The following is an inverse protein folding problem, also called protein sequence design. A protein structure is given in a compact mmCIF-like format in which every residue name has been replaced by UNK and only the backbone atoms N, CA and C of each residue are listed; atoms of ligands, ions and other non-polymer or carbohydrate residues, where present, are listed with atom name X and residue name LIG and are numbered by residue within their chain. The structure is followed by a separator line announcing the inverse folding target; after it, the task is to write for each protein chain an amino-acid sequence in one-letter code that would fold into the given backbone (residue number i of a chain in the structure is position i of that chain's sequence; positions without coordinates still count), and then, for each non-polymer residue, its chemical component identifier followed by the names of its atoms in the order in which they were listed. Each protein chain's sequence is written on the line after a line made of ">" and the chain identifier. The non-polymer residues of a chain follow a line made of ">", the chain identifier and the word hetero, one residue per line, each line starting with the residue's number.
data_IF_865753292417
#
_entry.id   IF_865753292417
#
_cell.length_a   1.000
_cell.length_b   1.000
_cell.length_c   1.000
_cell.angle_alpha   90.00
_cell.angle_beta   90.00
_cell.angle_gamma   90.00
#
_symmetry.space_group_name_H-M   'P 1'
#
loop_
_entity.id
_entity.type
_entity.pdbx_description
1 polymer ?
#
# COMPACT_ATOMS: atom_id res chain seq x y z
N UNK A 1 -33.55 54.67 -98.67
CA UNK A 1 -34.02 54.89 -96.92
C UNK A 1 -34.29 53.48 -96.05
N UNK A 2 -33.13 53.19 -95.08
CA UNK A 2 -33.46 51.67 -94.89
C UNK A 2 -33.56 52.60 -93.07
N UNK A 3 -34.34 51.60 -92.83
CA UNK A 3 -34.75 51.78 -91.80
C UNK A 3 -34.34 50.59 -90.64
N UNK A 4 -33.41 50.91 -89.82
CA UNK A 4 -32.89 49.70 -89.02
C UNK A 4 -33.82 50.09 -87.42
N UNK A 5 -34.42 48.70 -87.42
CA UNK A 5 -34.59 48.20 -85.84
C UNK A 5 -34.09 47.46 -84.99
N UNK A 6 -33.77 48.47 -83.68
CA UNK A 6 -33.29 48.24 -82.28
C UNK A 6 -33.61 47.08 -81.83
N UNK A 7 -33.31 46.03 -81.78
CA UNK A 7 -33.60 44.92 -80.61
C UNK A 7 -33.25 45.13 -79.40
N UNK A 8 -33.94 45.23 -78.25
CA UNK A 8 -33.65 45.41 -77.07
C UNK A 8 -33.49 43.60 -76.33
N UNK A 9 -32.48 43.25 -76.13
CA UNK A 9 -32.42 42.03 -75.47
C UNK A 9 -32.75 42.05 -73.86
N UNK A 10 -33.70 42.03 -73.23
CA UNK A 10 -33.58 41.96 -71.67
C UNK A 10 -32.64 40.62 -71.30
N UNK A 11 -31.16 40.99 -70.46
CA UNK A 11 -31.03 39.51 -70.02
C UNK A 11 -31.31 39.81 -68.05
N UNK A 12 -32.36 38.71 -67.88
CA UNK A 12 -32.58 38.52 -66.78
C UNK A 12 -30.62 37.80 -65.98
N UNK A 13 -30.80 38.44 -65.17
CA UNK A 13 -29.27 37.97 -64.06
C UNK A 13 -30.60 37.59 -63.07
N UNK A 14 -30.59 36.45 -62.71
CA UNK A 14 -31.16 35.65 -62.05
C UNK A 14 -30.16 35.69 -60.77
N UNK A 15 -30.25 36.02 -59.94
CA UNK A 15 -29.41 36.19 -58.50
C UNK A 15 -29.71 34.61 -57.92
N UNK A 16 -28.93 34.13 -57.88
CA UNK A 16 -28.96 32.58 -56.93
C UNK A 16 -28.77 33.09 -55.76
N UNK A 17 -29.46 33.35 -54.81
CA UNK A 17 -29.19 33.39 -53.34
C UNK A 17 -28.82 32.28 -52.89
N UNK A 18 -27.20 32.16 -53.09
CA UNK A 18 -26.41 30.60 -52.36
C UNK A 18 -26.61 31.11 -50.46
N UNK A 19 -28.02 30.28 -49.90
CA UNK A 19 -28.06 30.44 -48.51
C UNK A 19 -27.23 29.36 -47.65
N UNK A 20 -26.27 30.10 -46.72
CA UNK A 20 -25.08 28.90 -46.59
C UNK A 20 -25.79 28.20 -46.06
N UNK A 21 -26.17 26.81 -46.05
CA UNK A 21 -26.27 25.68 -45.44
C UNK A 21 -24.92 25.57 -43.87
N UNK A 22 -25.87 26.22 -42.90
CA UNK A 22 -25.08 26.31 -41.78
C UNK A 22 -25.64 25.15 -41.05
N UNK A 23 -25.38 23.51 -41.33
CA UNK A 23 -25.13 22.88 -40.59
C UNK A 23 -24.93 22.93 -39.07
N UNK A 24 -26.28 23.88 -38.48
CA UNK A 24 -26.14 23.27 -36.98
C UNK A 24 -25.78 21.98 -36.56
N UNK A 25 -24.65 22.08 -36.53
CA UNK A 25 -24.13 20.48 -35.71
C UNK A 25 -25.03 20.57 -34.56
N UNK A 26 -26.02 20.03 -34.14
CA UNK A 26 -26.42 19.12 -32.39
C UNK A 26 -25.30 19.26 -31.97
N UNK A 27 -25.14 19.79 -30.94
CA UNK A 27 -24.37 19.67 -29.57
C UNK A 27 -25.12 19.02 -28.41
N UNK A 28 -24.33 17.70 -28.13
CA UNK A 28 -25.38 17.31 -26.68
C UNK A 28 -25.55 18.20 -25.91
N UNK A 29 -26.69 18.08 -25.77
CA UNK A 29 -27.36 18.53 -24.11
C UNK A 29 -27.35 18.09 -22.97
N UNK A 30 -27.14 16.81 -22.60
CA UNK A 30 -26.84 15.92 -21.73
C UNK A 30 -26.10 14.70 -22.09
N UNK A 31 -25.01 14.19 -21.05
CA UNK A 31 -24.64 13.52 -21.15
C UNK A 31 -24.35 12.48 -19.53
N UNK A 32 -24.33 11.20 -20.06
CA UNK A 32 -24.74 10.24 -18.72
C UNK A 32 -23.95 8.82 -18.68
N UNK A 33 -23.48 8.66 -17.73
CA UNK A 33 -22.60 7.58 -16.90
C UNK A 33 -22.76 6.24 -17.25
N UNK A 34 -22.87 5.28 -18.44
CA UNK A 34 -23.37 4.09 -18.27
C UNK A 34 -23.10 3.15 -17.66
N UNK A 35 -21.61 3.23 -17.63
CA UNK A 35 -20.63 2.06 -16.73
C UNK A 35 -20.06 3.21 -15.65
N UNK A 36 -19.76 3.11 -14.44
CA UNK A 36 -19.22 3.86 -13.33
C UNK A 36 -19.09 3.07 -12.19
N UNK A 37 -17.72 3.11 -11.85
CA UNK A 37 -17.47 3.18 -10.50
C UNK A 37 -17.11 3.93 -9.35
N UNK A 38 -17.01 4.00 -8.28
CA UNK A 38 -16.42 4.82 -7.23
C UNK A 38 -15.65 4.36 -6.53
N UNK A 39 -14.64 3.49 -6.58
CA UNK A 39 -13.40 3.14 -5.94
C UNK A 39 -12.46 2.45 -7.24
N UNK A 40 -11.56 2.18 -6.54
CA UNK A 40 -10.34 1.09 -7.66
C UNK A 40 -9.06 1.49 -6.72
N UNK A 41 -8.63 0.54 -6.65
CA UNK A 41 -7.32 0.39 -6.14
C UNK A 41 -6.17 0.58 -6.91
N UNK A 42 -4.81 1.33 -6.20
CA UNK A 42 -3.92 1.47 -6.62
C UNK A 42 -3.63 0.33 -7.71
N UNK A 43 -2.79 0.59 -8.41
CA UNK A 43 -2.30 -0.29 -9.86
C UNK A 43 -3.25 -1.10 -10.56
N UNK A 44 -4.86 -0.76 -10.18
CA UNK A 44 -5.93 -1.65 -10.76
C UNK A 44 -6.41 -0.62 -11.58
N UNK A 45 -7.20 -1.01 -12.89
CA UNK A 45 -7.96 -0.20 -13.51
C UNK A 45 -9.88 -0.74 -13.21
N UNK A 46 -10.92 0.48 -13.92
CA UNK A 46 -11.60 0.48 -13.86
C UNK A 46 -12.32 0.77 -15.57
N UNK A 47 -13.06 0.22 -15.77
CA UNK A 47 -14.21 1.26 -16.98
C UNK A 47 -15.02 2.12 -17.00
N UNK A 48 -15.18 3.07 -17.27
CA UNK A 48 -15.95 4.35 -17.51
C UNK A 48 -16.21 4.45 -18.79
N UNK A 49 -17.86 4.25 -19.05
CA UNK A 49 -18.39 4.18 -20.04
C UNK A 49 -19.48 5.83 -19.93
N UNK A 50 -19.67 7.06 -20.90
CA UNK A 50 -20.68 7.63 -20.92
C UNK A 50 -21.15 7.58 -22.59
N UNK A 51 -22.82 8.43 -22.41
CA UNK A 51 -23.32 7.84 -24.01
C UNK A 51 -23.49 9.80 -24.01
N UNK A 52 -23.67 10.49 -24.87
CA UNK A 52 -24.23 11.84 -25.31
C UNK A 52 -25.80 11.27 -25.90
N UNK A 53 -26.46 12.57 -25.59
CA UNK A 53 -28.07 12.04 -25.95
C UNK A 53 -27.80 12.25 -27.74
N UNK A 54 -26.90 12.64 -28.46
CA UNK A 54 -26.93 12.84 -29.71
C UNK A 54 -26.06 11.67 -30.14
N UNK A 55 -25.16 11.26 -29.48
CA UNK A 55 -24.62 9.72 -29.56
C UNK A 55 -23.03 11.20 -30.47
N UNK A 56 -22.73 11.96 -29.79
CA UNK A 56 -21.40 12.77 -29.97
C UNK A 56 -20.22 11.94 -29.46
N UNK A 57 -19.15 12.34 -30.01
CA UNK A 57 -17.89 11.55 -29.35
C UNK A 57 -17.88 12.18 -27.60
N UNK A 58 -17.22 11.06 -26.43
CA UNK A 58 -16.74 11.51 -25.22
C UNK A 58 -15.48 11.44 -25.02
N UNK A 59 -14.78 12.34 -24.59
CA UNK A 59 -13.92 12.76 -23.87
C UNK A 59 -13.99 12.53 -22.53
N UNK A 60 -12.84 12.02 -21.69
CA UNK A 60 -12.51 11.57 -20.46
C UNK A 60 -11.34 12.31 -19.53
N UNK A 61 -11.47 12.90 -18.62
CA UNK A 61 -10.86 13.39 -17.77
C UNK A 61 -10.62 13.10 -16.26
N UNK A 62 -9.46 13.28 -15.78
CA UNK A 62 -9.60 13.42 -14.50
C UNK A 62 -8.99 14.71 -13.55
N UNK A 63 -9.26 15.01 -12.71
CA UNK A 63 -8.82 16.48 -11.60
C UNK A 63 -7.33 16.33 -11.19
N UNK A 64 -6.96 14.98 -10.96
CA UNK A 64 -5.62 14.99 -10.48
C UNK A 64 -5.26 13.46 -10.83
N UNK A 65 -4.16 13.85 -12.29
CA UNK A 65 -3.12 12.68 -12.72
C UNK A 65 -1.88 11.84 -12.02
N UNK A 66 -1.86 12.70 -10.57
CA UNK A 66 -1.04 11.83 -9.96
C UNK A 66 -2.24 11.03 -9.00
N UNK A 67 -2.83 11.37 -8.75
CA UNK A 67 -3.80 10.29 -7.73
C UNK A 67 -4.39 9.22 -8.97
N UNK A 68 -5.20 9.05 -10.04
CA UNK A 68 -5.35 8.48 -11.28
C UNK A 68 -5.33 8.79 -12.44
N UNK A 69 -5.06 7.98 -13.93
CA UNK A 69 -4.78 8.48 -14.95
C UNK A 69 -6.10 7.73 -15.65
N UNK A 70 -6.54 8.27 -16.51
CA UNK A 70 -7.70 7.83 -17.71
C UNK A 70 -7.21 7.94 -19.07
N UNK A 71 -7.65 6.68 -19.73
CA UNK A 71 -7.76 6.91 -20.77
C UNK A 71 -8.27 7.27 -22.17
N UNK A 72 -8.23 7.81 -23.45
CA UNK A 72 -9.72 8.24 -23.98
C UNK A 72 -10.61 7.14 -24.37
N UNK A 73 -10.53 5.99 -24.03
CA UNK A 73 -11.77 4.90 -24.42
C UNK A 73 -11.94 4.94 -22.49
N UNK A 74 -12.01 5.71 -21.63
CA UNK A 74 -12.48 5.77 -20.41
C UNK A 74 -11.79 4.77 -19.47
N UNK A 75 -10.91 4.34 -19.56
CA UNK A 75 -10.10 2.95 -18.61
C UNK A 75 -9.30 3.87 -17.56
N UNK A 76 -9.78 3.60 -16.73
CA UNK A 76 -9.15 4.59 -15.40
C UNK A 76 -8.17 3.63 -14.45
N UNK A 77 -7.15 4.08 -14.17
CA UNK A 77 -6.07 3.41 -13.66
C UNK A 77 -5.72 4.22 -12.07
N UNK A 78 -5.49 4.16 -10.91
CA UNK A 78 -5.32 4.43 -10.13
C UNK A 78 -3.84 4.28 -9.82
N UNK A 79 -3.53 5.24 -9.24
CA UNK A 79 -1.84 5.46 -8.63
C UNK A 79 -1.23 6.22 -7.48
N UNK A 80 -2.19 6.32 -6.71
CA UNK A 80 -1.90 7.01 -5.60
C UNK A 80 -3.01 6.95 -4.76
N UNK A 81 -3.03 6.45 -3.25
CA UNK A 81 -4.01 6.77 -2.71
C UNK A 81 -4.72 8.49 -2.28
N UNK A 82 -5.51 8.49 -2.71
CA UNK A 82 -6.24 9.36 -3.04
C UNK A 82 -7.91 9.70 -3.58
N UNK A 83 -8.48 10.93 -3.75
CA UNK A 83 -9.32 11.06 -4.34
C UNK A 83 -9.67 11.84 -5.41
N UNK A 84 -10.38 11.61 -6.87
CA UNK A 84 -10.45 12.40 -8.06
C UNK A 84 -11.86 12.67 -8.32
N UNK A 85 -12.03 13.70 -9.38
CA UNK A 85 -13.07 13.57 -10.31
C UNK A 85 -13.01 13.73 -11.26
N UNK A 86 -13.64 12.10 -11.89
CA UNK A 86 -14.19 11.80 -13.52
C UNK A 86 -14.79 12.73 -13.82
N UNK A 87 -14.08 13.07 -15.18
CA UNK A 87 -15.34 13.87 -16.11
C UNK A 87 -15.55 13.51 -17.56
N UNK A 88 -16.60 12.85 -17.87
CA UNK A 88 -16.71 12.63 -19.34
C UNK A 88 -17.65 14.00 -20.00
N UNK A 89 -17.20 14.41 -20.98
CA UNK A 89 -17.28 15.59 -21.83
C UNK A 89 -17.71 15.06 -23.36
N UNK A 90 -18.89 16.14 -23.93
CA UNK A 90 -19.16 15.87 -25.39
C UNK A 90 -19.83 17.54 -25.98
N UNK A 91 -18.75 18.08 -26.75
CA UNK A 91 -19.46 19.52 -26.35
C UNK A 91 -19.38 20.55 -25.42
N UNK A 92 -20.34 20.70 -24.90
CA UNK A 92 -20.60 21.64 -23.68
C UNK A 92 -21.15 20.27 -22.45
N UNK A 93 -21.92 19.82 -22.82
CA UNK A 93 -22.30 19.10 -22.02
C UNK A 93 -21.27 18.07 -21.42
N UNK A 94 -21.22 18.42 -20.36
CA UNK A 94 -20.81 17.49 -18.99
C UNK A 94 -20.94 16.44 -17.77
N UNK A 95 -20.60 15.17 -17.75
CA UNK A 95 -21.06 14.94 -16.26
C UNK A 95 -19.66 14.50 -15.62
N UNK A 96 -19.95 14.25 -14.14
CA UNK A 96 -18.97 13.96 -13.09
C UNK A 96 -18.89 13.09 -12.06
N UNK A 97 -18.23 12.26 -11.61
CA UNK A 97 -17.97 11.09 -10.39
C UNK A 97 -17.21 10.94 -9.62
N UNK A 98 -17.34 10.99 -8.22
CA UNK A 98 -15.88 11.42 -7.61
C UNK A 98 -15.30 9.82 -7.46
N UNK A 99 -14.03 9.55 -7.84
CA UNK A 99 -13.66 8.00 -7.42
C UNK A 99 -12.44 8.17 -6.45
N UNK A 100 -12.62 6.95 -6.04
CA UNK A 100 -11.57 6.78 -4.04
C UNK A 100 -10.72 6.33 -4.78
N UNK A 101 -9.41 6.03 -5.06
CA UNK A 101 -8.04 5.16 -5.17
C UNK A 101 -8.17 5.06 -3.79
N UNK A 102 -8.07 3.33 -3.39
CA UNK A 102 -7.84 3.17 -2.48
C UNK A 102 -6.81 2.25 -2.26
N UNK A 103 -6.32 1.89 -1.14
CA UNK A 103 -4.76 0.93 -0.88
C UNK A 103 -4.88 -0.28 -1.49
N UNK A 104 -3.80 -0.93 -2.11
CA UNK A 104 -3.80 -2.24 -2.49
C UNK A 104 -3.62 -3.27 -1.54
N UNK A 105 -3.73 -3.12 -0.10
CA UNK A 105 -3.46 -4.09 0.91
C UNK A 105 -2.86 -2.83 2.33
N UNK A 106 -3.38 -4.01 3.41
CA UNK A 106 -2.96 -2.71 4.51
C UNK A 106 -1.92 -3.46 5.16
N UNK A 107 -0.96 -2.88 5.86
CA UNK A 107 0.64 -3.84 6.86
C UNK A 107 0.40 -2.97 7.77
N UNK A 108 0.35 -3.64 8.92
CA UNK A 108 0.61 -3.55 10.19
C UNK A 108 1.85 -4.10 10.72
N UNK A 109 3.29 -3.06 10.57
CA UNK A 109 4.42 -2.66 11.33
C UNK A 109 4.59 -2.50 12.34
N UNK A 110 4.94 -3.88 13.39
CA UNK A 110 5.11 -3.43 14.72
C UNK A 110 6.68 -3.44 15.29
N UNK A 111 7.06 -1.91 15.56
CA UNK A 111 8.71 -1.68 15.85
C UNK A 111 8.40 -2.44 17.35
N UNK A 112 9.56 -3.33 17.90
CA UNK A 112 9.23 -4.55 18.93
C UNK A 112 9.52 -3.15 20.19
N UNK A 113 9.46 -3.22 21.67
CA UNK A 113 10.02 -2.92 22.42
C UNK A 113 9.06 -1.32 22.68
N UNK A 114 9.84 -0.93 23.40
CA UNK A 114 9.16 0.47 24.19
C UNK A 114 10.56 0.93 25.16
N UNK A 115 10.89 2.17 25.58
CA UNK A 115 11.53 2.56 26.68
C UNK A 115 10.85 2.58 27.55
N UNK A 116 9.74 1.94 27.87
CA UNK A 116 8.92 2.01 29.05
C UNK A 116 7.78 0.63 29.26
N UNK A 117 8.20 0.51 30.28
CA UNK A 117 7.62 -1.39 30.29
C UNK A 117 5.99 -0.78 30.99
N UNK A 118 5.13 -1.86 30.76
CA UNK A 118 3.57 -2.00 31.38
C UNK A 118 3.57 -2.52 32.62
N UNK A 119 4.54 -3.20 33.04
CA UNK A 119 4.26 -3.76 34.31
C UNK A 119 3.41 -4.69 34.21
N UNK A 120 3.64 -6.19 35.60
CA UNK A 120 2.49 -6.98 34.83
C UNK A 120 2.49 -8.25 34.01
N UNK A 121 1.63 -9.36 34.47
CA UNK A 121 1.33 -10.12 32.86
C UNK A 121 0.39 -9.76 32.22
N UNK A 122 0.33 -10.44 30.70
CA UNK A 122 -1.15 -10.78 30.07
C UNK A 122 -1.44 -12.15 29.66
N UNK A 123 -2.67 -12.61 29.30
CA UNK A 123 -2.89 -13.92 28.89
C UNK A 123 -2.36 -14.16 27.33
N UNK A 124 -1.21 -15.28 27.17
CA UNK A 124 -0.47 -15.49 25.75
C UNK A 124 -1.53 -15.67 24.67
N UNK A 125 -3.26 -15.51 24.38
CA UNK A 125 -3.38 -15.56 23.42
C UNK A 125 -5.06 -15.51 24.00
N UNK A 126 -6.28 -15.32 23.35
CA UNK A 126 -7.51 -15.14 23.52
C UNK A 126 -7.96 -16.33 24.46
N UNK A 127 -8.81 -16.64 25.83
CA UNK A 127 -9.17 -16.97 26.32
C UNK A 127 -7.68 -18.17 27.38
N UNK A 128 -6.67 -18.02 27.31
CA UNK A 128 -5.45 -18.25 27.42
C UNK A 128 -4.99 -18.31 29.42
N UNK A 129 -4.98 -18.97 30.26
CA UNK A 129 -4.95 -19.11 31.33
C UNK A 129 -3.65 -19.02 31.72
N UNK A 130 -2.66 -19.25 30.83
CA UNK A 130 -1.44 -19.16 30.66
C UNK A 130 -0.88 -17.33 30.53
N UNK A 131 0.16 -17.30 31.24
CA UNK A 131 0.25 -15.16 31.28
C UNK A 131 1.38 -15.25 31.01
N UNK A 132 2.45 -14.27 30.18
CA UNK A 132 3.13 -13.80 30.08
C UNK A 132 3.60 -12.08 30.53
N UNK A 133 4.61 -11.92 30.97
CA UNK A 133 5.16 -10.44 31.12
C UNK A 133 4.14 -9.44 30.04
N UNK A 134 3.87 -8.86 30.16
CA UNK A 134 3.20 -7.73 29.02
C UNK A 134 3.85 -7.46 27.51
N UNK A 135 5.48 -6.97 27.91
CA UNK A 135 6.75 -6.44 27.59
C UNK A 135 7.65 -6.43 28.15
N UNK A 136 8.56 -6.20 27.27
CA UNK A 136 10.23 -6.26 27.84
C UNK A 136 10.73 -4.73 27.07
N UNK A 137 11.62 -4.20 27.66
CA UNK A 137 12.52 -3.06 26.97
C UNK A 137 13.30 -3.48 25.72
N UNK A 138 13.60 -4.88 25.87
CA UNK A 138 14.71 -5.71 24.47
C UNK A 138 15.83 -5.35 24.83
N UNK A 139 17.00 -5.34 23.81
CA UNK A 139 18.28 -5.57 24.17
C UNK A 139 18.70 -4.31 23.92
N UNK A 140 20.09 -4.96 23.96
CA UNK A 140 20.92 -3.65 23.82
C UNK A 140 22.13 -3.83 22.73
N UNK A 141 22.54 -2.96 21.53
CA UNK A 141 23.47 -2.84 21.13
C UNK A 141 25.08 -2.89 22.05
N UNK A 142 26.20 -4.19 21.94
CA UNK A 142 27.14 -4.48 22.63
C UNK A 142 27.94 -3.01 22.56
N UNK A 143 28.31 -2.88 21.35
CA UNK A 143 29.46 -1.47 20.95
C UNK A 143 28.56 -0.10 20.86
N UNK A 144 27.37 -0.37 19.74
CA UNK A 144 26.71 0.74 19.68
C UNK A 144 25.83 1.59 20.98
N UNK A 145 26.08 0.64 21.90
CA UNK A 145 24.95 1.23 23.36
C UNK A 145 23.81 1.65 22.75
N UNK A 146 23.14 1.34 21.14
CA UNK A 146 21.90 1.61 20.77
C UNK A 146 20.31 0.36 21.28
N UNK A 147 19.37 1.26 22.36
CA UNK A 147 18.55 -0.05 22.18
C UNK A 147 17.92 -0.58 20.97
N UNK A 148 17.21 -1.70 21.30
CA UNK A 148 16.71 -2.22 20.17
C UNK A 148 15.26 -2.01 19.90
N UNK A 149 14.58 -1.12 20.81
CA UNK A 149 13.57 -0.20 20.71
C UNK A 149 13.25 1.14 19.59
N UNK A 150 14.85 1.66 19.54
CA UNK A 150 15.25 2.32 18.94
C UNK A 150 15.54 2.48 17.49
N UNK A 151 16.04 1.15 17.67
CA UNK A 151 16.27 0.80 15.95
C UNK A 151 15.17 0.48 15.31
N UNK A 152 14.56 -0.80 16.00
CA UNK A 152 13.18 -1.22 15.63
C UNK A 152 11.79 0.14 14.99
N UNK A 153 11.98 1.11 15.53
CA UNK A 153 11.70 2.46 15.32
C UNK A 153 11.84 2.82 14.08
N UNK A 154 13.38 3.01 14.08
CA UNK A 154 13.72 3.47 12.89
C UNK A 154 13.84 2.92 11.98
N UNK A 155 13.96 1.61 11.53
CA UNK A 155 13.87 0.66 10.51
C UNK A 155 11.83 0.59 10.21
N UNK A 156 11.01 0.40 11.24
CA UNK A 156 9.84 0.73 10.93
C UNK A 156 9.97 2.18 10.18
N UNK A 157 10.08 2.96 10.79
CA UNK A 157 10.20 4.48 9.42
C UNK A 157 10.44 4.24 8.05
N UNK A 158 11.73 4.05 7.81
CA UNK A 158 12.25 3.88 6.85
C UNK A 158 11.74 2.51 5.35
N UNK A 159 10.72 1.96 6.57
CA UNK A 159 9.88 0.93 5.77
C UNK A 159 9.09 1.52 5.16
N UNK A 160 8.08 1.95 5.90
CA UNK A 160 6.75 3.29 5.85
C UNK A 160 6.62 3.65 4.72
N UNK A 161 7.54 4.58 4.41
CA UNK A 161 7.27 5.31 3.33
C UNK A 161 7.58 4.67 1.26
N UNK A 162 8.72 3.79 1.79
CA UNK A 162 8.66 2.59 1.14
C UNK A 162 7.51 1.95 0.22
N UNK A 163 6.70 1.49 1.57
CA UNK A 163 5.22 0.57 1.19
C UNK A 163 4.45 2.11 0.44
N UNK A 164 4.35 3.17 1.52
CA UNK A 164 3.33 3.92 1.12
C UNK A 164 3.48 4.79 -0.85
N UNK A 165 4.92 4.17 -1.19
CA UNK A 165 4.55 4.49 -2.45
C UNK A 165 4.58 3.45 -3.31
N UNK A 166 4.72 2.09 -2.81
CA UNK A 166 3.87 0.96 -3.42
C UNK A 166 2.53 0.94 -3.30
N UNK A 167 1.55 2.30 -2.65
CA UNK A 167 -0.17 1.87 -2.75
C UNK A 167 -0.51 0.98 -1.34
N UNK A 168 0.32 0.58 -0.57
CA UNK A 168 0.11 0.14 0.91
C UNK A 168 -0.12 1.04 1.83
N UNK A 169 -1.06 1.22 2.30
CA UNK A 169 -1.38 1.40 3.84
C UNK A 169 -0.91 0.96 5.07
N UNK A 170 -0.11 1.70 5.50
CA UNK A 170 0.55 1.34 6.37
C UNK A 170 0.47 1.96 8.06
N UNK A 171 0.10 1.00 8.64
CA UNK A 171 -0.15 1.17 10.27
C UNK A 171 1.13 0.80 10.55
N UNK A 172 1.56 1.99 11.68
CA UNK A 172 2.80 1.94 13.19
C UNK A 172 1.72 1.15 14.56
N UNK A 173 1.85 0.27 14.61
CA UNK A 173 1.64 -0.24 16.23
C UNK A 173 2.30 1.08 17.53
N UNK A 174 3.38 1.78 17.15
CA UNK A 174 3.74 3.07 18.05
C UNK A 174 4.51 3.63 16.81
N UNK A 175 4.70 5.48 17.36
CA UNK A 175 5.41 6.37 16.34
C UNK A 175 6.30 7.33 17.20
N UNK A 176 6.56 6.36 18.62
CA UNK A 176 7.23 7.12 19.65
C UNK A 176 8.06 5.98 20.24
N UNK A 177 8.80 6.27 21.13
CA UNK A 177 9.06 4.85 22.68
C UNK A 177 8.83 5.36 23.87
N UNK A 178 8.22 6.28 24.03
CA UNK A 178 7.72 7.11 25.61
C UNK A 178 6.46 6.46 25.95
N UNK A 179 5.64 5.72 25.29
CA UNK A 179 4.46 5.29 26.13
C UNK A 179 4.67 3.52 26.04
N UNK A 180 5.03 2.79 26.96
CA UNK A 180 4.34 0.97 27.32
C UNK A 180 3.28 0.47 26.50
N UNK A 181 3.68 -0.10 25.76
CA UNK A 181 2.95 -0.73 24.90
C UNK A 181 2.82 -2.67 24.78
N UNK A 182 1.90 -2.99 26.00
CA UNK A 182 2.28 -4.46 25.88
C UNK A 182 1.97 -5.20 24.42
N UNK A 183 2.48 -6.54 24.14
CA UNK A 183 2.63 -7.30 22.84
C UNK A 183 1.20 -7.77 22.50
N UNK A 184 0.21 -7.75 23.45
CA UNK A 184 -1.27 -7.98 23.50
C UNK A 184 -1.64 -6.62 22.24
N UNK A 185 -1.63 -5.92 23.22
CA UNK A 185 -2.21 -4.39 22.60
C UNK A 185 -1.55 -3.92 21.54
N UNK A 186 -0.63 -4.44 20.97
CA UNK A 186 0.39 -4.33 19.56
C UNK A 186 -0.57 -5.12 18.79
N UNK A 187 -0.78 -6.08 18.86
CA UNK A 187 -1.62 -7.42 17.80
C UNK A 187 -3.30 -6.27 17.69
N UNK A 188 -3.86 -5.74 18.90
CA UNK A 188 -5.18 -5.87 18.94
C UNK A 188 -5.11 -3.85 18.07
N UNK A 189 -4.18 -3.54 17.46
CA UNK A 189 -4.07 -2.32 16.66
C UNK A 189 -3.97 -2.60 15.55
N UNK A 190 -3.26 -3.70 14.97
CA UNK A 190 -3.51 -4.27 13.73
C UNK A 190 -4.71 -5.11 13.96
N UNK A 191 -5.10 -5.63 14.47
CA UNK A 191 -6.65 -5.81 14.21
C UNK A 191 -7.49 -4.98 14.23
N UNK A 192 -7.53 -3.89 14.91
CA UNK A 192 -8.57 -2.85 14.79
C UNK A 192 -8.29 -1.93 13.51
N UNK A 193 -7.29 -2.19 13.20
CA UNK A 193 -6.76 -1.70 11.54
C UNK A 193 -7.40 -2.79 10.25
N UNK A 194 -7.75 -3.81 10.95
CA UNK A 194 -8.06 -5.08 9.83
C UNK A 194 -7.20 -5.22 8.88
N UNK A 195 -5.79 -4.93 9.25
CA UNK A 195 -4.45 -5.06 8.29
C UNK A 195 -4.35 -6.69 7.78
N UNK A 196 -3.87 -6.62 6.67
CA UNK A 196 -4.06 -7.84 5.78
C UNK A 196 -2.72 -8.44 6.04
N UNK A 197 -1.80 -8.41 6.90
CA UNK A 197 -0.54 -8.66 7.60
C UNK A 197 -0.27 -7.72 8.64
N UNK A 198 0.91 -8.47 9.63
CA UNK A 198 1.29 -7.87 10.53
C UNK A 198 2.80 -8.79 10.48
N UNK A 199 3.77 -7.31 10.61
CA UNK A 199 5.17 -7.86 10.71
C UNK A 199 5.81 -7.01 11.91
N UNK A 200 6.10 -7.86 12.98
CA UNK A 200 6.99 -7.90 13.84
C UNK A 200 8.16 -7.72 13.96
N UNK A 201 8.74 -6.58 14.65
CA UNK A 201 10.09 -6.01 14.29
C UNK A 201 11.17 -6.43 15.42
N UNK A 202 12.34 -7.08 15.55
CA UNK A 202 12.90 -7.25 16.67
C UNK A 202 14.51 -7.39 16.28
N UNK A 203 15.25 -7.33 17.18
CA UNK A 203 16.49 -7.96 16.98
C UNK A 203 17.32 -8.69 18.29
N UNK A 204 17.42 -9.79 17.80
CA UNK A 204 18.07 -11.18 18.94
C UNK A 204 19.32 -10.38 19.57
N UNK A 205 19.42 -11.59 20.60
CA UNK A 205 20.19 -11.28 21.80
C UNK A 205 20.47 -12.93 22.00
N UNK A 206 21.85 -13.11 22.10
CA UNK A 206 22.46 -14.76 22.36
C UNK A 206 23.75 -14.39 23.39
N UNK A 207 23.87 -14.98 24.18
CA UNK A 207 25.03 -15.07 25.89
C UNK A 207 26.20 -15.42 24.43
N UNK A 208 26.40 -15.85 23.07
CA UNK A 208 27.74 -15.75 22.83
C UNK A 208 27.68 -14.83 21.70
N UNK A 209 28.73 -13.64 21.88
CA UNK A 209 28.83 -12.74 20.61
C UNK A 209 29.41 -13.50 19.33
N UNK A 210 29.03 -14.75 19.39
CA UNK A 210 29.34 -15.06 17.83
C UNK A 210 28.21 -15.65 17.13
N UNK A 211 27.40 -15.31 17.55
CA UNK A 211 25.93 -15.73 17.27
C UNK A 211 25.50 -14.12 16.19
N UNK A 212 25.04 -14.84 14.88
CA UNK A 212 24.55 -13.54 14.23
C UNK A 212 23.88 -14.47 12.95
N UNK A 213 23.40 -13.31 11.61
CA UNK A 213 22.20 -13.26 10.84
C UNK A 213 21.04 -13.19 11.42
N UNK A 214 19.45 -13.01 10.33
CA UNK A 214 18.33 -13.09 10.56
C UNK A 214 17.58 -14.61 10.57
N UNK A 215 16.46 -14.40 11.41
CA UNK A 215 15.81 -15.56 11.58
C UNK A 215 14.01 -14.71 11.60
N UNK A 216 12.91 -15.52 11.26
CA UNK A 216 11.55 -15.29 11.26
C UNK A 216 10.88 -16.42 12.05
N UNK A 217 10.13 -15.91 13.17
CA UNK A 217 9.27 -16.65 13.55
C UNK A 217 7.47 -16.91 13.42
N UNK A 218 7.19 -17.63 13.27
CA UNK A 218 5.91 -17.90 12.68
C UNK A 218 5.23 -18.91 13.88
N UNK A 219 4.18 -19.18 13.91
CA UNK A 219 2.88 -20.19 14.98
C UNK A 219 2.85 -21.11 14.26
N UNK A 220 2.81 -22.23 14.66
CA UNK A 220 2.64 -23.70 14.20
C UNK A 220 1.26 -24.06 13.72
N UNK A 221 0.85 -25.30 13.18
CA UNK A 221 -1.02 -25.58 13.05
C UNK A 221 -1.42 -25.95 14.27
N UNK A 222 -0.58 -26.31 14.97
CA UNK A 222 -1.15 -26.74 16.52
C UNK A 222 -1.42 -25.37 17.01
N UNK A 223 -0.74 -24.52 17.01
CA UNK A 223 -1.28 -23.26 17.59
C UNK A 223 -2.90 -22.95 17.86
N UNK A 224 -3.37 -23.37 18.88
CA UNK A 224 -4.48 -23.30 19.14
C UNK A 224 -5.07 -21.92 19.23
N UNK A 225 -4.61 -20.94 19.42
CA UNK A 225 -5.30 -19.20 18.91
C UNK A 225 -5.30 -18.70 17.66
N UNK A 226 -4.13 -18.97 16.57
CA UNK A 226 -4.20 -18.53 15.35
C UNK A 226 -3.58 -19.30 14.18
N UNK A 227 -3.44 -20.89 14.41
CA UNK A 227 -2.90 -22.11 14.01
C UNK A 227 -3.53 -22.02 12.77
N UNK A 228 -4.66 -21.44 12.46
CA UNK A 228 -5.39 -21.97 11.30
C UNK A 228 -4.82 -21.21 10.11
N UNK A 229 -3.97 -19.96 10.64
CA UNK A 229 -3.14 -19.04 9.71
C UNK A 229 -1.78 -19.58 9.33
N UNK A 230 -1.64 -20.90 10.33
CA UNK A 230 0.43 -21.33 9.85
C UNK A 230 0.76 -20.95 8.80
N UNK A 231 -0.11 -21.89 7.73
CA UNK A 231 0.65 -21.48 6.69
C UNK A 231 0.67 -20.43 5.97
N UNK A 232 -0.16 -19.49 6.37
CA UNK A 232 -0.33 -18.05 5.46
C UNK A 232 0.90 -17.27 6.53
N UNK A 233 1.35 -17.65 7.79
CA UNK A 233 2.28 -17.01 8.39
C UNK A 233 3.78 -17.65 7.79
N UNK A 234 3.72 -18.99 8.09
CA UNK A 234 5.10 -19.53 7.07
C UNK A 234 5.36 -18.95 5.76
N UNK A 235 4.65 -18.87 4.96
CA UNK A 235 4.59 -18.63 3.96
C UNK A 235 5.08 -16.62 3.48
N UNK A 236 4.41 -15.85 4.82
CA UNK A 236 5.10 -14.64 4.82
C UNK A 236 6.12 -14.23 5.61
N UNK A 237 6.64 -15.08 6.44
CA UNK A 237 7.86 -15.57 7.09
C UNK A 237 9.47 -15.60 6.00
N UNK A 238 8.67 -16.79 5.06
CA UNK A 238 9.33 -17.02 4.15
C UNK A 238 10.16 -15.92 3.31
N UNK A 239 8.81 -15.52 2.57
CA UNK A 239 9.17 -14.39 1.75
C UNK A 239 10.02 -12.96 2.53
N UNK A 240 9.35 -12.70 3.40
CA UNK A 240 10.26 -11.57 4.39
C UNK A 240 11.87 -11.89 4.51
N UNK A 241 11.79 -12.85 5.37
CA UNK A 241 13.44 -13.47 5.36
C UNK A 241 14.18 -13.93 4.24
N UNK A 242 14.06 -14.43 3.31
CA UNK A 242 14.33 -14.39 2.19
C UNK A 242 15.11 -13.11 1.29
N UNK A 243 13.92 -12.50 1.52
CA UNK A 243 14.10 -10.85 0.81
C UNK A 243 15.23 -10.21 1.67
N UNK A 244 14.72 -10.20 2.48
CA UNK A 244 15.76 -9.51 3.47
C UNK A 244 17.05 -9.69 3.55
N UNK A 245 16.99 -10.93 3.99
CA UNK A 245 18.68 -11.76 3.79
C UNK A 245 19.10 -11.35 2.36
N UNK A 246 18.91 -11.74 1.09
CA UNK A 246 19.43 -11.32 0.07
C UNK A 246 19.88 -9.82 -0.34
N UNK A 247 18.73 -8.98 0.23
CA UNK A 247 19.19 -7.68 -0.26
C UNK A 247 20.20 -6.98 0.50
N UNK A 248 20.35 -7.43 2.52
CA UNK A 248 21.03 -7.12 3.09
C UNK A 248 22.61 -7.61 2.77
N UNK A 249 22.45 -8.66 2.37
CA UNK A 249 23.51 -9.83 2.35
C UNK A 249 24.10 -10.76 4.00
N UNK A 250 22.76 -10.38 4.24
CA UNK A 250 22.76 -11.17 5.52
C UNK A 250 22.43 -12.83 6.34
N UNK A 251 23.45 -13.60 7.28
CA UNK A 251 23.20 -14.78 6.91
C UNK A 251 21.45 -15.62 7.67
N UNK A 252 21.39 -16.20 6.55
CA UNK A 252 19.50 -16.48 7.07
C UNK A 252 19.75 -17.70 7.69
N UNK A 253 19.26 -17.50 8.82
CA UNK A 253 19.27 -18.78 9.97
C UNK A 253 17.53 -19.14 9.78
N UNK A 254 16.83 -18.63 8.84
CA UNK A 254 15.76 -19.81 8.94
C UNK A 254 14.65 -19.55 9.24
N UNK A 255 13.57 -20.36 9.57
CA UNK A 255 12.33 -20.12 10.08
C UNK A 255 12.33 -21.14 11.35
N UNK A 256 11.42 -20.20 12.63
CA UNK A 256 11.43 -20.85 13.89
C UNK A 256 9.63 -21.27 13.93
N UNK A 257 9.45 -22.35 14.53
CA UNK A 257 7.96 -22.53 15.48
C UNK A 257 7.83 -21.67 16.67
N UNK A 258 7.43 -21.05 16.77
CA UNK A 258 6.94 -20.31 17.97
C UNK A 258 5.44 -20.00 18.41
N UNK A 259 4.91 -20.79 19.42
CA UNK A 259 3.39 -20.87 19.76
C UNK A 259 3.20 -19.99 21.50
N UNK A 260 4.22 -19.28 21.71
CA UNK A 260 4.05 -18.59 23.03
C UNK A 260 4.84 -17.32 22.90
N UNK A 261 4.43 -16.72 21.88
CA UNK A 261 4.58 -15.40 21.58
C UNK A 261 3.63 -14.83 21.71
N UNK A 262 2.85 -13.77 22.71
CA UNK A 262 1.81 -13.14 22.67
C UNK A 262 1.30 -12.03 21.60
N UNK A 263 2.00 -11.98 21.11
CA UNK A 263 1.96 -10.62 20.13
C UNK A 263 1.41 -11.37 18.57
N UNK A 264 1.85 -12.97 17.99
CA UNK A 264 1.11 -13.43 17.30
C UNK A 264 -0.24 -14.49 17.81
N UNK A 265 0.00 -15.19 18.92
CA UNK A 265 -0.97 -15.68 19.07
C UNK A 265 -2.45 -14.40 19.08
N UNK A 266 -2.57 -13.36 19.94
CA UNK A 266 -3.82 -12.29 19.91
C UNK A 266 -4.04 -12.11 18.00
N UNK A 267 -2.47 -11.89 17.42
CA UNK A 267 -3.41 -11.74 15.84
C UNK A 267 -4.49 -12.17 15.26
N UNK A 268 -5.18 -12.14 14.58
CA UNK A 268 -6.44 -12.26 13.77
C UNK A 268 -5.84 -12.33 11.69
N UNK A 269 -4.69 -11.56 11.86
CA UNK A 269 -4.22 -12.01 10.47
C UNK A 269 -2.81 -12.78 10.32
N UNK A 270 -2.39 -13.15 9.26
CA UNK A 270 -1.15 -13.59 9.34
C UNK A 270 0.14 -12.60 9.28
N UNK A 271 0.74 -13.28 10.06
CA UNK A 271 2.02 -12.83 11.22
C UNK A 271 3.00 -13.66 11.55
N UNK A 272 4.15 -12.50 11.21
CA UNK A 272 5.58 -12.95 11.34
C UNK A 272 6.17 -11.84 12.11
N UNK A 273 7.13 -12.90 13.44
CA UNK A 273 8.13 -11.54 13.88
C UNK A 273 9.47 -11.85 13.53
N UNK A 274 10.22 -11.08 12.58
CA UNK A 274 11.64 -11.25 12.02
C UNK A 274 12.42 -10.29 13.30
N UNK A 275 13.39 -11.44 13.58
CA UNK A 275 14.80 -10.99 14.36
C UNK A 275 15.74 -10.61 13.10
N UNK A 276 16.36 -9.34 12.77
CA UNK A 276 17.12 -8.62 11.61
C UNK A 276 18.82 -9.34 12.04
N UNK A 277 18.74 -9.81 12.88
CA UNK A 277 20.33 -9.68 13.53
C UNK A 277 20.83 -9.83 14.73
N UNK A 278 21.76 -9.80 15.39
CA UNK A 278 22.48 -10.56 16.63
C UNK A 278 22.44 -8.96 17.12
N UNK A 279 21.91 -7.83 18.36
CA UNK A 279 22.94 -6.56 19.17
C UNK A 279 23.71 -7.26 20.03
N UNK A 280 24.00 -7.95 20.41
CA UNK A 280 24.94 -9.36 21.33
C UNK A 280 26.51 -9.31 19.74
N UNK A 281 26.13 -9.55 18.70
CA UNK A 281 27.35 -9.75 17.83
C UNK A 281 28.13 -7.81 17.49
N UNK A 282 29.24 -7.94 17.48
CA UNK A 282 29.85 -6.43 17.67
C UNK A 282 29.89 -6.23 16.46
N UNK A 283 29.46 -7.23 15.18
CA UNK A 283 30.31 -6.99 13.95
C UNK A 283 28.73 -6.29 13.62
N UNK A 284 27.76 -7.20 13.76
CA UNK A 284 26.50 -7.23 13.35
C UNK A 284 25.50 -5.78 14.13
N UNK A 285 26.22 -5.34 15.28
CA UNK A 285 25.49 -4.45 15.80
C UNK A 285 26.02 -3.10 15.46
N UNK A 286 27.28 -2.76 14.63
CA UNK A 286 27.84 -1.76 13.93
C UNK A 286 27.16 -1.84 12.57
N UNK A 287 27.13 -2.90 12.14
CA UNK A 287 26.06 -2.82 10.71
C UNK A 287 24.70 -2.67 10.94
N UNK A 288 23.36 -2.78 11.85
CA UNK A 288 22.57 -2.59 12.51
C UNK A 288 22.26 -0.60 12.57
N UNK A 289 23.78 -0.12 12.63
CA UNK A 289 23.40 1.07 13.17
C UNK A 289 24.22 2.15 11.99
N UNK A 290 24.53 1.36 10.52
CA UNK A 290 24.57 1.78 9.32
C UNK A 290 23.13 2.21 8.76
N UNK A 291 23.40 3.53 8.11
CA UNK A 291 21.61 3.49 7.51
C UNK A 291 22.11 3.49 5.82
N UNK A 292 23.46 2.69 5.41
CA UNK A 292 23.10 1.69 4.42
C UNK A 292 22.40 1.01 4.50
N UNK A 293 22.97 -0.24 5.33
CA UNK A 293 22.39 -1.25 5.83
C UNK A 293 21.26 -1.43 6.18
N UNK A 294 20.69 -0.74 7.11
CA UNK A 294 19.31 0.07 7.56
C UNK A 294 18.27 -0.04 6.02
N UNK A 295 18.93 0.89 5.10
CA UNK A 295 18.13 0.67 3.89
C UNK A 295 17.63 -0.78 2.63
N UNK A 296 19.20 -1.58 3.24
CA UNK A 296 18.96 -2.95 2.36
C UNK A 296 18.13 -3.67 3.00
N UNK A 297 18.41 -3.47 4.40
CA UNK A 297 17.21 -4.54 5.42
C UNK A 297 15.78 -3.69 4.85
N UNK A 298 15.13 -2.80 4.75
CA UNK A 298 13.88 -1.84 5.07
C UNK A 298 13.21 -2.70 3.02
N UNK A 299 14.44 -1.91 2.41
CA UNK A 299 14.30 -2.82 0.97
C UNK A 299 13.86 -4.17 0.92
N UNK A 300 14.59 -5.45 1.61
CA UNK A 300 14.33 -7.00 1.44
C UNK A 300 13.21 -6.82 1.81
N UNK A 301 12.98 -6.32 3.32
CA UNK A 301 11.19 -6.15 3.51
C UNK A 301 9.99 -6.12 2.90
N UNK A 302 9.99 -4.63 2.21
CA UNK A 302 9.35 -4.78 1.09
C UNK A 302 8.99 -5.27 0.11
N UNK A 303 10.32 -5.76 -0.69
CA UNK A 303 10.12 -6.71 -1.40
C UNK A 303 9.93 -8.19 -1.80
N UNK A 304 9.90 -8.64 0.32
CA UNK A 304 9.17 -9.89 0.20
C UNK A 304 7.74 -9.71 0.56
N UNK A 305 7.35 -8.39 1.45
CA UNK A 305 6.02 -8.45 1.22
C UNK A 305 5.27 -7.92 0.14
N UNK A 306 5.86 -7.61 -0.82
CA UNK A 306 5.46 -7.99 -2.27
C UNK A 306 5.06 -9.07 -3.01
N UNK A 307 6.59 -9.73 -2.90
CA UNK A 307 6.50 -11.08 -2.94
C UNK A 307 5.03 -12.31 -2.47
N UNK A 308 5.21 -11.65 -0.94
CA UNK A 308 3.87 -12.59 -0.40
C UNK A 308 2.75 -12.55 -0.70
N UNK A 309 1.96 -11.04 -1.82
CA UNK A 309 0.80 -10.53 -2.18
C UNK A 309 0.49 -11.06 -3.39
N UNK A 310 2.21 -11.33 -4.04
CA UNK A 310 1.92 -11.83 -5.60
C UNK A 310 2.14 -10.44 -6.17
N UNK A 311 2.97 -9.54 -6.14
CA UNK A 311 3.01 -8.32 -6.67
C UNK A 311 4.95 -7.98 -7.22
N UNK A 312 5.28 -9.04 -7.29
CA UNK A 312 6.43 -9.24 -7.94
C UNK A 312 6.28 -9.48 -9.26
#
# INVERSE_FOLDING_TARGET
>A
MKKHYFLWMLLLVGILFLIPNTQVNAQASAITFTQSKDKVKVGKTIQFQATADDNSLVTYSVSDEKIATITADGKLTGQKIGSVKVTAQSGDATVTKKVNVIAKKIVCLDPGHTSKMSGGTEPIGPGAKTRKAKDAIGTRGVVSKTYEYQFTLTLAKQIKPLLEKKGYKVILTRKNSKRALSCKKRAMIANKAKADIFIRIHVDAASSGSARGASALYPSSSNKYNGKLSKKCKKLSKCVLNNMCDEAGTYNRGLFVRNDLTGNNWATMPVTLIEVGFMTNPTEDRLLNKKSYQKKLAKGIVAGIDEYFGYK
#
